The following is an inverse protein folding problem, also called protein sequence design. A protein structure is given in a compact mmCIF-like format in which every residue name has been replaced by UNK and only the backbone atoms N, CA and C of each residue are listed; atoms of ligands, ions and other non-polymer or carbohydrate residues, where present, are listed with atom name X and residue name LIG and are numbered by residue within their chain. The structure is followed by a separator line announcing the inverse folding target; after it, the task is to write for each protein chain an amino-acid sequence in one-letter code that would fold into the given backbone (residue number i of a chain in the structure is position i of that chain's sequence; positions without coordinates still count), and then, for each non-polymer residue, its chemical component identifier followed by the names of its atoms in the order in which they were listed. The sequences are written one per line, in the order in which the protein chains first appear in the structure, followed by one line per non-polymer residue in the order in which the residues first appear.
data_IF_925285467803
#
_entry.id   IF_925285467803
#
_cell.length_a   1.000
_cell.length_b   1.000
_cell.length_c   1.000
_cell.angle_alpha   90.00
_cell.angle_beta   90.00
_cell.angle_gamma   90.00
#
_symmetry.space_group_name_H-M   'P 1'
#
loop_
_entity.id
_entity.type
_entity.pdbx_description
1 polymer ?
#
# COMPACT_ATOMS: atom_id res chain seq x y z
N UNK A 1 -12.95 2.66 3.98
CA UNK A 1 -12.97 1.25 4.17
C UNK A 1 -12.13 1.28 5.57
N UNK A 2 -12.44 1.22 6.80
CA UNK A 2 -11.14 1.01 8.04
C UNK A 2 -10.58 -0.66 8.05
N UNK A 3 -9.89 -0.47 7.64
CA UNK A 3 -8.83 -1.89 7.79
C UNK A 3 -8.56 -2.19 9.06
N UNK A 4 -8.47 -3.11 9.59
CA UNK A 4 -7.96 -3.81 10.69
C UNK A 4 -6.51 -3.37 11.31
N UNK A 5 -6.09 -2.68 12.25
CA UNK A 5 -4.45 -1.97 12.98
C UNK A 5 -4.38 -2.61 14.27
N UNK A 6 -3.42 -3.21 14.25
CA UNK A 6 -3.13 -4.06 15.62
C UNK A 6 -2.34 -2.04 16.08
N UNK A 7 -2.71 -2.42 17.35
CA UNK A 7 -2.13 -1.52 18.58
C UNK A 7 -0.66 -1.86 18.19
N UNK A 8 0.40 -0.83 18.29
CA UNK A 8 1.25 -0.65 17.79
C UNK A 8 2.14 -0.78 19.53
N UNK A 9 3.18 -1.53 19.87
CA UNK A 9 3.60 -2.13 21.33
C UNK A 9 4.24 -0.37 21.93
N UNK A 10 3.96 -0.36 23.25
CA UNK A 10 4.31 1.00 23.77
C UNK A 10 5.82 0.78 23.87
N UNK A 11 5.67 1.90 22.56
CA UNK A 11 7.57 2.23 22.68
C UNK A 11 8.11 3.47 23.78
N UNK A 12 8.42 1.61 25.17
CA UNK A 12 9.01 3.09 25.72
C UNK A 12 10.23 3.96 25.93
N UNK A 13 9.86 4.97 26.90
CA UNK A 13 10.38 6.41 26.69
C UNK A 13 11.88 6.03 27.52
N UNK A 14 12.48 4.75 27.90
CA UNK A 14 13.63 4.37 28.07
C UNK A 14 14.77 4.23 27.05
N UNK A 15 14.22 4.54 25.52
CA UNK A 15 15.15 4.63 24.71
C UNK A 15 15.71 5.35 24.37
N UNK A 16 16.03 6.79 25.38
CA UNK A 16 16.18 8.16 25.15
C UNK A 16 17.82 7.84 25.63
N UNK A 17 18.62 8.32 24.64
CA UNK A 17 20.06 8.88 25.02
C UNK A 17 20.36 9.72 24.53
N UNK A 18 20.83 11.00 24.90
CA UNK A 18 21.62 12.47 24.13
C UNK A 18 19.97 13.21 23.97
N UNK A 19 19.04 13.19 24.35
CA UNK A 19 17.54 13.84 23.37
C UNK A 19 17.56 12.84 22.55
N UNK A 20 18.15 11.85 21.85
CA UNK A 20 17.82 10.87 20.67
C UNK A 20 16.38 9.98 21.31
N UNK A 21 15.94 9.71 20.16
CA UNK A 21 14.55 8.12 20.57
C UNK A 21 15.58 7.37 20.14
N UNK A 22 15.95 6.12 20.38
CA UNK A 22 16.98 5.13 19.68
C UNK A 22 15.57 3.96 19.45
N UNK A 23 15.62 3.54 18.00
CA UNK A 23 14.54 2.22 17.67
C UNK A 23 14.92 1.23 18.43
N UNK A 24 13.62 0.53 18.38
CA UNK A 24 13.89 -0.72 19.96
C UNK A 24 13.57 -2.12 19.33
N UNK A 25 14.08 -1.95 17.72
CA UNK A 25 13.86 -3.23 16.89
C UNK A 25 14.65 -3.93 16.86
N UNK A 26 14.82 -5.13 16.82
CA UNK A 26 16.06 -6.31 17.05
C UNK A 26 16.80 -6.01 15.67
N UNK A 27 18.36 -5.29 15.78
CA UNK A 27 18.98 -5.31 14.91
C UNK A 27 18.81 -3.99 13.72
N UNK A 28 18.08 -2.73 14.47
CA UNK A 28 17.82 -1.42 14.04
C UNK A 28 18.81 -1.02 14.84
N UNK A 29 19.51 -0.15 14.43
CA UNK A 29 20.56 1.16 15.22
C UNK A 29 20.12 2.90 14.72
N UNK A 30 18.70 2.68 14.23
CA UNK A 30 18.39 4.36 13.54
C UNK A 30 17.67 5.21 15.09
N UNK A 31 18.03 6.12 15.00
CA UNK A 31 17.47 7.05 16.68
C UNK A 31 17.09 8.11 15.26
N UNK A 32 16.18 8.85 15.90
CA UNK A 32 15.09 10.01 16.02
C UNK A 32 15.17 11.47 16.49
N UNK A 33 15.06 12.24 16.32
CA UNK A 33 15.46 13.63 17.34
C UNK A 33 13.59 14.07 18.33
N UNK A 34 12.74 12.99 17.98
CA UNK A 34 11.31 12.88 18.28
C UNK A 34 10.76 11.86 18.80
N UNK A 35 9.85 11.22 19.83
CA UNK A 35 9.59 10.31 20.00
C UNK A 35 8.31 9.86 18.49
N UNK A 36 7.67 10.41 17.78
CA UNK A 36 6.65 10.58 17.14
C UNK A 36 7.53 10.10 15.36
N UNK A 37 8.57 10.85 15.40
CA UNK A 37 9.58 10.16 14.25
C UNK A 37 9.93 8.43 14.42
N UNK A 38 10.19 8.32 15.56
CA UNK A 38 10.51 6.67 16.14
C UNK A 38 9.34 6.00 15.61
N UNK A 39 8.35 6.20 16.34
CA UNK A 39 6.86 5.40 16.34
C UNK A 39 6.31 5.43 14.46
N UNK A 40 6.83 6.24 13.65
CA UNK A 40 6.44 6.39 12.41
C UNK A 40 7.23 5.42 11.56
N UNK A 41 8.73 5.29 12.27
CA UNK A 41 9.71 4.73 11.62
C UNK A 41 8.93 3.27 12.15
N UNK A 42 8.92 2.84 13.45
CA UNK A 42 8.66 1.25 13.67
C UNK A 42 7.94 0.62 13.00
N UNK A 43 6.48 1.94 12.94
CA UNK A 43 5.75 1.31 11.79
C UNK A 43 5.88 0.50 10.74
N UNK A 44 7.09 0.54 9.82
CA UNK A 44 7.83 0.06 9.09
C UNK A 44 8.12 -1.33 9.76
N UNK A 45 8.91 -1.94 10.46
CA UNK A 45 9.21 -3.25 11.04
C UNK A 45 8.12 -3.76 11.54
N UNK A 46 6.66 -3.35 12.26
CA UNK A 46 5.75 -3.89 12.80
C UNK A 46 4.80 -4.18 11.98
N UNK A 47 4.37 -3.11 10.88
CA UNK A 47 3.32 -3.34 10.02
C UNK A 47 1.61 -3.87 10.40
N UNK A 48 1.45 -2.67 11.56
CA UNK A 48 -0.12 -2.74 12.50
C UNK A 48 -0.97 -3.12 11.52
N UNK A 49 -1.05 -2.85 9.63
CA UNK A 49 -2.40 -2.71 8.96
C UNK A 49 -2.52 -4.24 8.20
N UNK A 50 -3.36 -5.21 8.61
CA UNK A 50 -3.32 -6.38 8.25
C UNK A 50 -4.52 -6.59 7.60
N UNK A 51 -4.05 -7.27 5.96
CA UNK A 51 -4.85 -7.41 4.81
C UNK A 51 -6.13 -8.36 5.52
N UNK A 52 -7.60 -8.32 5.38
CA UNK A 52 -8.75 -9.66 5.71
C UNK A 52 -8.29 -11.04 4.75
N UNK A 53 -8.41 -10.14 3.42
CA UNK A 53 -8.31 -11.37 1.90
C UNK A 53 -6.99 -12.06 2.55
N UNK A 54 -5.89 -11.58 2.49
CA UNK A 54 -5.05 -12.44 2.63
C UNK A 54 -3.55 -12.12 3.73
N UNK A 55 -4.01 -11.83 4.89
CA UNK A 55 -3.35 -11.78 5.49
C UNK A 55 -2.29 -10.91 5.86
N UNK A 56 -1.93 -10.01 5.14
CA UNK A 56 -0.43 -9.45 4.10
C UNK A 56 -0.78 -7.89 5.43
N UNK A 57 0.70 -7.44 5.55
CA UNK A 57 0.90 -6.35 6.71
C UNK A 57 1.26 -5.59 5.61
N UNK A 58 0.97 -4.32 6.17
CA UNK A 58 1.46 -3.01 5.92
C UNK A 58 1.68 -1.90 6.99
N UNK A 59 2.41 -1.27 6.92
CA UNK A 59 2.45 0.05 7.79
C UNK A 59 1.61 1.00 7.87
N UNK A 60 0.83 1.06 7.00
CA UNK A 60 -0.26 2.52 6.80
C UNK A 60 -1.24 2.02 6.20
N UNK A 61 -2.15 2.62 6.43
CA UNK A 61 -3.64 2.46 5.86
C UNK A 61 -3.56 3.08 3.96
N UNK A 62 -2.94 3.93 3.50
CA UNK A 62 -3.01 3.98 2.40
C UNK A 62 -2.70 3.10 1.56
N UNK A 63 -1.27 2.57 1.90
CA UNK A 63 -0.83 1.27 1.19
C UNK A 63 -1.66 0.07 1.57
N UNK A 64 -2.60 -0.15 2.46
CA UNK A 64 -3.14 -1.32 2.53
C UNK A 64 -4.43 -1.27 1.67
N UNK A 65 -4.80 0.08 1.55
CA UNK A 65 -6.00 0.48 0.39
C UNK A 65 -5.58 0.19 -0.76
N UNK A 66 -4.43 0.87 -1.32
CA UNK A 66 -3.78 0.45 -2.48
C UNK A 66 -3.47 -1.10 -2.79
N UNK A 67 -3.31 -1.71 -2.10
CA UNK A 67 -3.35 -3.70 -1.57
C UNK A 67 -4.54 -3.94 -2.16
N UNK A 68 -5.18 -3.46 -1.20
CA UNK A 68 -7.08 -4.01 -1.10
C UNK A 68 -7.31 -4.02 -2.59
N UNK A 69 -7.21 -3.27 -3.32
CA UNK A 69 -7.97 -2.94 -5.21
C UNK A 69 -7.24 -3.94 -5.32
N UNK A 70 -5.99 -4.38 -5.23
CA UNK A 70 -5.48 -5.98 -6.30
C UNK A 70 -6.31 -7.04 -6.01
N UNK A 71 -6.88 -7.43 -4.73
CA UNK A 71 -7.59 -8.04 -4.72
C UNK A 71 -9.27 -8.43 -5.90
N UNK A 72 -9.75 -7.31 -5.92
CA UNK A 72 -10.97 -6.83 -6.66
C UNK A 72 -10.23 -6.64 -7.87
N UNK A 73 -9.47 -7.58 -9.11
CA UNK A 73 -8.95 -7.31 -10.16
C UNK A 73 -10.34 -6.27 -10.63
N UNK A 74 -9.32 -5.25 -11.40
CA UNK A 74 -9.67 -4.03 -11.79
C UNK A 74 -10.36 -4.51 -12.70
N UNK A 75 -11.94 -3.79 -13.20
CA UNK A 75 -12.17 -4.41 -14.75
C UNK A 75 -11.48 -4.08 -15.62
N UNK A 76 -10.89 -5.15 -16.81
CA UNK A 76 -10.04 -5.09 -17.72
C UNK A 76 -10.47 -3.97 -18.79
N UNK A 77 -9.95 -2.99 -19.47
CA UNK A 77 -10.63 -2.89 -20.32
C UNK A 77 -10.13 -3.51 -21.69
N UNK A 78 -11.09 -3.52 -22.13
CA UNK A 78 -11.01 -4.59 -23.11
C UNK A 78 -10.93 -3.72 -24.41
N UNK A 79 -10.06 -3.98 -25.36
CA UNK A 79 -9.98 -3.79 -26.54
C UNK A 79 -10.87 -4.77 -27.14
N UNK A 80 -11.34 -3.93 -28.84
CA UNK A 80 -11.94 -4.97 -29.78
C UNK A 80 -11.17 -5.45 -30.75
N UNK A 81 -9.95 -5.35 -30.26
CA UNK A 81 -8.99 -6.11 -30.86
C UNK A 81 -8.57 -7.57 -30.05
N UNK A 82 -9.86 -7.44 -28.70
CA UNK A 82 -9.69 -8.42 -27.50
C UNK A 82 -8.41 -8.49 -26.59
N UNK A 83 -7.26 -7.49 -26.59
CA UNK A 83 -6.67 -6.83 -25.76
C UNK A 83 -7.05 -6.27 -24.58
N UNK A 84 -6.52 -6.82 -23.14
CA UNK A 84 -6.88 -6.14 -21.99
C UNK A 84 -5.76 -5.09 -21.81
N UNK A 85 -6.30 -4.74 -20.71
CA UNK A 85 -5.47 -3.24 -20.07
C UNK A 85 -6.64 -3.10 -18.91
N UNK A 86 -4.73 -3.18 -17.96
CA UNK A 86 -5.39 -3.09 -16.22
C UNK A 86 -5.63 -0.91 -16.12
N UNK A 87 -5.48 -0.26 -16.89
CA UNK A 87 -5.62 0.88 -16.53
C UNK A 87 -5.65 1.84 -18.26
N UNK A 88 -6.91 2.69 -17.91
CA UNK A 88 -7.74 3.26 -19.06
C UNK A 88 -6.74 3.85 -19.72
N UNK A 89 -5.37 4.87 -19.55
CA UNK A 89 -4.31 5.42 -20.39
C UNK A 89 -3.38 4.83 -21.45
N UNK A 90 -3.87 3.24 -20.62
CA UNK A 90 -2.75 2.32 -21.73
C UNK A 90 -3.52 1.69 -23.05
N UNK A 91 -4.85 1.88 -22.57
CA UNK A 91 -5.92 1.51 -23.44
C UNK A 91 -5.92 2.64 -24.85
N UNK A 92 -5.94 3.59 -24.33
CA UNK A 92 -6.19 5.22 -25.02
C UNK A 92 -5.06 4.93 -25.88
N UNK A 93 -3.64 4.90 -25.58
CA UNK A 93 -2.37 4.90 -26.35
C UNK A 93 -2.57 3.97 -27.23
N UNK A 94 -2.98 2.72 -26.77
CA UNK A 94 -2.90 1.54 -27.70
C UNK A 94 -3.89 1.90 -29.01
N UNK A 95 -5.17 2.49 -28.89
CA UNK A 95 -6.33 2.71 -29.41
C UNK A 95 -5.84 3.77 -30.58
N UNK A 96 -5.10 5.27 -30.07
CA UNK A 96 -4.30 6.01 -30.91
C UNK A 96 -3.26 5.44 -31.38
N UNK A 97 -2.55 4.45 -30.86
CA UNK A 97 -1.45 3.67 -32.11
C UNK A 97 -2.54 2.97 -33.11
N UNK A 98 -3.17 2.25 -32.92
CA UNK A 98 -4.18 1.25 -33.48
C UNK A 98 -5.39 2.33 -34.79
N UNK A 99 -5.43 3.14 -34.19
CA UNK A 99 -6.42 4.45 -34.76
C UNK A 99 -7.55 3.88 -34.60
N UNK A 100 -8.26 3.52 -33.66
CA UNK A 100 -9.55 2.88 -33.11
C UNK A 100 -10.37 3.63 -32.40
N UNK A 101 -11.35 3.88 -32.62
CA UNK A 101 -12.47 4.64 -31.92
C UNK A 101 -13.41 4.28 -30.80
N UNK A 102 -13.49 3.45 -30.34
CA UNK A 102 -14.46 2.49 -29.26
C UNK A 102 -14.17 1.55 -28.31
N UNK A 103 -14.21 2.11 -26.81
CA UNK A 103 -14.23 0.89 -26.07
C UNK A 103 -15.31 0.07 -25.45
N UNK A 104 -15.32 -1.41 -24.94
CA UNK A 104 -15.97 -2.09 -24.17
C UNK A 104 -15.80 -2.43 -23.27
N UNK A 105 -16.51 -1.65 -22.05
CA UNK A 105 -16.57 -2.49 -20.80
C UNK A 105 -16.83 -3.32 -20.19
N UNK A 106 -16.22 -4.00 -20.42
CA UNK A 106 -16.88 -5.86 -19.93
C UNK A 106 -16.41 -5.49 -18.49
N UNK A 107 -16.54 -5.69 -17.10
CA UNK A 107 -16.63 -6.11 -16.13
C UNK A 107 -16.61 -7.46 -16.05
N UNK A 108 -16.06 -8.41 -15.76
CA UNK A 108 -15.80 -10.13 -16.39
C UNK A 108 -15.80 -10.13 -14.49
N UNK A 109 -17.10 -10.08 -13.86
CA UNK A 109 -17.82 -10.93 -12.48
C UNK A 109 -16.80 -11.81 -13.07
#
# INVERSE_FOLDING_TARGET
MDFSEEEIPLLKDENVWYGFYFCTWPGCEDFFPTPGARRKHYRAHYRPVICPVCEKRMAWNRDMRKHFETHFKRPRFQCRCTKDYSKMDNLKKHMKKMNLRSMNLRSIL
#
